data_IF_259547989056
#
_entry.id   IF_259547989056
#
_cell.length_a   1.000
_cell.length_b   1.000
_cell.length_c   1.000
_cell.angle_alpha   90.00
_cell.angle_beta   90.00
_cell.angle_gamma   90.00
#
_symmetry.space_group_name_H-M   'P 1'
#
loop_
_entity.id
_entity.type
_entity.pdbx_description
1 polymer ?
#
# COMPACT_ATOMS: atom_id res chain seq x y z
N UNK A 1 23.11 -31.41 -3.44
CA UNK A 1 21.23 -32.05 -3.10
C UNK A 1 20.30 -30.97 -3.71
N UNK A 2 19.85 -30.82 -4.85
CA UNK A 2 18.75 -29.67 -4.65
C UNK A 2 17.44 -29.87 -4.36
N UNK A 3 16.96 -29.37 -3.24
CA UNK A 3 15.77 -29.55 -2.86
C UNK A 3 15.14 -28.88 -3.77
N UNK A 4 14.01 -30.31 -4.11
CA UNK A 4 13.41 -29.95 -5.50
C UNK A 4 11.60 -28.91 -5.27
N UNK A 5 11.74 -28.87 -3.45
CA UNK A 5 10.72 -28.16 -3.29
C UNK A 5 10.53 -28.02 -2.05
N UNK A 6 10.18 -26.87 -1.20
CA UNK A 6 10.35 -26.37 -0.02
C UNK A 6 8.91 -25.75 0.77
N UNK A 7 8.16 -26.47 1.78
CA UNK A 7 7.40 -26.12 2.66
C UNK A 7 7.57 -25.21 3.70
N UNK A 8 7.55 -24.25 3.92
CA UNK A 8 7.48 -23.68 5.15
C UNK A 8 6.61 -21.93 5.35
N UNK A 9 6.41 -21.63 6.61
CA UNK A 9 5.37 -20.35 6.42
C UNK A 9 5.98 -19.70 6.08
N UNK A 10 5.01 -18.63 5.44
CA UNK A 10 5.48 -17.30 4.41
C UNK A 10 6.24 -16.67 5.13
N UNK A 11 6.61 -15.76 6.50
CA UNK A 11 7.89 -15.38 6.59
C UNK A 11 9.05 -16.22 6.20
N UNK A 12 9.14 -17.11 7.00
CA UNK A 12 10.24 -18.14 6.78
C UNK A 12 11.06 -18.19 5.30
N UNK A 13 9.91 -17.88 4.12
CA UNK A 13 10.07 -18.20 2.42
C UNK A 13 10.57 -16.84 2.35
N UNK A 14 10.20 -15.39 3.27
CA UNK A 14 10.84 -14.61 2.58
C UNK A 14 11.89 -14.16 3.54
N UNK A 15 12.52 -14.47 4.75
CA UNK A 15 13.62 -14.37 4.95
C UNK A 15 14.60 -15.30 4.43
N UNK A 16 14.39 -16.48 4.21
CA UNK A 16 15.26 -17.25 3.33
C UNK A 16 15.24 -17.07 1.35
N UNK A 17 14.80 -15.80 0.91
CA UNK A 17 14.70 -15.70 -0.11
C UNK A 17 14.18 -16.11 -1.39
N UNK A 18 13.50 -17.17 -0.68
CA UNK A 18 12.47 -17.94 -1.89
C UNK A 18 11.54 -16.95 -2.45
N UNK A 19 10.72 -16.19 -1.46
CA UNK A 19 10.00 -14.96 -1.78
C UNK A 19 10.95 -13.94 -1.93
N UNK A 20 11.35 -13.38 -3.04
CA UNK A 20 12.47 -12.65 -3.09
C UNK A 20 12.02 -11.09 -3.30
N UNK A 21 10.59 -10.71 -3.49
CA UNK A 21 9.76 -9.66 -3.61
C UNK A 21 8.65 -9.44 -3.06
N UNK A 22 7.78 -8.17 -3.07
CA UNK A 22 6.73 -7.77 -2.58
C UNK A 22 6.12 -8.31 -4.01
N UNK A 23 6.10 -8.49 -5.20
CA UNK A 23 5.82 -8.06 -6.51
C UNK A 23 5.60 -10.37 -6.07
N UNK A 24 6.70 -11.23 -5.94
CA UNK A 24 6.29 -12.88 -6.15
C UNK A 24 5.77 -12.75 -4.70
N UNK A 25 5.36 -12.39 -3.43
CA UNK A 25 4.28 -12.58 -2.31
C UNK A 25 3.16 -12.43 -2.75
N UNK A 26 2.69 -10.98 -3.93
CA UNK A 26 1.11 -11.24 -4.13
C UNK A 26 0.54 -11.78 -5.64
N UNK A 27 1.70 -12.74 -5.84
CA UNK A 27 1.33 -14.11 -6.74
C UNK A 27 0.50 -15.56 -5.63
N UNK A 28 1.06 -15.44 -4.44
CA UNK A 28 0.85 -16.52 -3.90
C UNK A 28 -0.43 -16.08 -2.74
N UNK A 29 -0.22 -14.90 -2.75
CA UNK A 29 -1.55 -14.45 -1.67
C UNK A 29 -2.89 -14.83 -2.24
N UNK A 30 -3.38 -14.58 -2.91
CA UNK A 30 -4.75 -14.88 -3.86
C UNK A 30 -5.21 -16.66 -3.36
N UNK A 31 -4.05 -17.07 -3.18
CA UNK A 31 -4.89 -18.73 -2.76
C UNK A 31 -5.28 -18.39 -1.09
N UNK A 32 -4.54 -18.01 -0.52
CA UNK A 32 -4.62 -17.63 1.03
C UNK A 32 -6.39 -17.07 1.53
N UNK A 33 -5.89 -15.80 0.15
CA UNK A 33 -7.25 -14.90 0.34
C UNK A 33 -8.59 -15.67 -0.38
N UNK A 34 -8.44 -16.80 -1.25
CA UNK A 34 -9.28 -17.63 -1.80
C UNK A 34 -9.78 -18.35 -0.35
N UNK A 35 -9.22 -19.02 0.25
CA UNK A 35 -9.47 -20.05 1.19
C UNK A 35 -9.95 -19.09 2.33
N UNK A 36 -9.43 -18.23 2.33
CA UNK A 36 -9.93 -17.31 3.76
C UNK A 36 -11.61 -16.48 3.52
N UNK A 37 -11.96 -16.27 2.26
CA UNK A 37 -13.22 -15.63 1.86
C UNK A 37 -14.44 -16.97 1.52
N UNK A 38 -13.49 -18.14 1.35
CA UNK A 38 -14.89 -19.31 0.78
C UNK A 38 -14.59 -19.97 2.50
N UNK A 39 -13.99 -19.82 3.46
CA UNK A 39 -14.00 -20.41 4.82
C UNK A 39 -14.80 -20.05 5.38
N UNK A 40 -16.22 -18.80 5.02
CA UNK A 40 -17.40 -18.38 5.45
C UNK A 40 -18.51 -19.22 4.97
N UNK A 41 -18.41 -19.93 3.89
CA UNK A 41 -19.45 -20.86 3.38
C UNK A 41 -19.38 -22.23 4.43
N UNK A 42 -20.81 -22.49 4.80
CA UNK A 42 -20.89 -23.53 5.51
C UNK A 42 -20.80 -24.74 5.04
N UNK A 43 -21.20 -25.09 3.83
CA UNK A 43 -20.98 -26.49 2.76
C UNK A 43 -19.39 -26.61 2.31
N UNK A 44 -19.04 -27.38 2.41
CA UNK A 44 -17.73 -27.77 2.05
C UNK A 44 -17.53 -28.22 0.45
N UNK A 45 -18.73 -28.82 -0.57
CA UNK A 45 -18.26 -28.09 -1.80
C UNK A 45 -18.57 -26.99 -2.21
N UNK A 46 -19.20 -26.11 -1.64
CA UNK A 46 -19.78 -25.02 -2.12
C UNK A 46 -18.03 -23.90 -1.12
N UNK A 47 -17.48 -24.37 -0.36
CA UNK A 47 -16.37 -23.64 -0.48
C UNK A 47 -15.30 -23.84 -0.92
N UNK A 48 -15.36 -24.96 -1.63
CA UNK A 48 -13.79 -25.69 -2.53
C UNK A 48 -14.53 -24.85 -4.12
N UNK A 49 -15.94 -25.22 -4.18
CA UNK A 49 -16.39 -24.47 -5.28
C UNK A 49 -15.89 -22.38 -5.72
N UNK A 50 -16.63 -21.92 -4.46
CA UNK A 50 -16.17 -20.37 -4.55
C UNK A 50 -14.57 -20.05 -4.36
N UNK A 51 -13.78 -20.79 -3.30
CA UNK A 51 -12.45 -20.78 -3.99
C UNK A 51 -12.01 -20.65 -4.84
N UNK A 52 -12.17 -21.81 -6.14
CA UNK A 52 -11.96 -21.81 -7.05
C UNK A 52 -12.05 -20.96 -7.90
N UNK A 53 -13.48 -20.42 -7.95
CA UNK A 53 -14.68 -19.12 -8.73
C UNK A 53 -13.09 -17.90 -8.33
N UNK A 54 -12.61 -17.34 -7.26
CA UNK A 54 -11.62 -16.61 -6.70
C UNK A 54 -10.69 -16.38 -7.13
N UNK A 55 -9.84 -18.19 -7.39
CA UNK A 55 -8.90 -18.20 -7.85
C UNK A 55 -8.86 -17.56 -9.81
N UNK A 56 -9.87 -18.13 -10.10
CA UNK A 56 -10.08 -18.68 -11.55
C UNK A 56 -10.28 -17.22 -11.93
N UNK A 57 -11.08 -16.13 -10.99
CA UNK A 57 -11.17 -14.55 -12.11
C UNK A 57 -9.98 -13.63 -11.49
N UNK A 58 -9.22 -14.22 -10.59
CA UNK A 58 -7.89 -13.50 -10.31
C UNK A 58 -7.13 -13.77 -11.36
N UNK A 59 -7.11 -14.76 -12.29
CA UNK A 59 -6.19 -14.94 -13.22
C UNK A 59 -6.75 -14.52 -14.84
N UNK A 60 -7.65 -13.65 -14.48
CA UNK A 60 -8.51 -13.16 -15.44
C UNK A 60 -7.41 -11.77 -16.15
N UNK A 61 -7.86 -11.66 -17.48
CA UNK A 61 -6.81 -10.66 -18.44
C UNK A 61 -7.92 -9.04 -17.92
N UNK A 62 -7.54 -8.52 -16.98
CA UNK A 62 -8.29 -7.26 -17.11
C UNK A 62 -7.89 -5.62 -17.68
N UNK A 63 -8.91 -5.34 -18.42
CA UNK A 63 -8.96 -4.19 -19.02
C UNK A 63 -8.51 -3.17 -18.41
N UNK A 64 -7.76 -2.03 -19.44
CA UNK A 64 -7.30 -0.39 -18.86
C UNK A 64 -9.13 -0.14 -19.17
N UNK A 65 -9.72 0.13 -18.19
CA UNK A 65 -10.44 1.25 -17.70
C UNK A 65 -9.92 2.69 -17.23
N UNK A 66 -10.66 4.21 -18.12
CA UNK A 66 -10.25 5.83 -17.79
C UNK A 66 -11.42 5.70 -17.14
N UNK A 67 -11.59 7.07 -16.54
CA UNK A 67 -12.67 8.27 -16.11
C UNK A 67 -13.17 7.66 -14.66
N UNK A 68 -12.23 7.00 -14.03
CA UNK A 68 -12.22 6.01 -12.71
C UNK A 68 -12.90 4.93 -12.95
N UNK A 69 -13.78 4.86 -14.18
CA UNK A 69 -14.56 3.55 -14.19
C UNK A 69 -13.51 2.14 -14.12
N UNK A 70 -14.99 0.84 -13.71
CA UNK A 70 -14.07 -0.30 -12.64
C UNK A 70 -15.03 -1.28 -14.05
N UNK A 71 -13.78 -2.61 -13.79
CA UNK A 71 -14.57 -3.98 -14.15
C UNK A 71 -15.26 -4.72 -13.04
N UNK A 72 -15.81 -5.24 -13.70
CA UNK A 72 -16.80 -6.13 -13.33
C UNK A 72 -15.76 -6.68 -12.24
N UNK A 73 -16.58 -6.70 -10.62
CA UNK A 73 -16.00 -7.28 -9.39
C UNK A 73 -16.40 -8.94 -9.08
N UNK A 74 -15.92 -9.09 -8.60
CA UNK A 74 -16.33 -11.31 -8.03
C UNK A 74 -17.74 -11.25 -7.74
N UNK A 75 -18.03 -10.54 -6.76
CA UNK A 75 -19.75 -10.40 -5.93
C UNK A 75 -20.81 -9.82 -7.16
N UNK A 76 -20.42 -9.12 -7.91
CA UNK A 76 -21.09 -8.74 -9.25
C UNK A 76 -21.66 -10.25 -10.42
N UNK A 77 -20.57 -11.21 -10.22
CA UNK A 77 -20.91 -12.41 -10.88
C UNK A 77 -22.15 -13.06 -10.48
N UNK A 78 -23.29 -13.46 -11.37
CA UNK A 78 -24.66 -13.83 -10.99
C UNK A 78 -24.66 -15.61 -10.45
N UNK A 79 -23.59 -16.22 -10.60
CA UNK A 79 -23.41 -17.37 -9.89
C UNK A 79 -22.85 -16.97 -8.01
N UNK A 80 -22.22 -15.84 -8.04
CA UNK A 80 -21.54 -15.61 -7.01
C UNK A 80 -22.85 -15.15 -6.35
N UNK A 81 -23.76 -14.28 -6.77
CA UNK A 81 -24.95 -13.63 -5.73
C UNK A 81 -25.60 -14.20 -5.37
N UNK A 82 -25.80 -15.67 -6.30
CA UNK A 82 -27.27 -16.38 -5.99
C UNK A 82 -26.38 -17.32 -4.52
N UNK A 83 -25.68 -17.37 -4.57
CA UNK A 83 -25.21 -18.01 -3.43
C UNK A 83 -24.33 -16.84 -2.00
N UNK A 84 -24.84 -15.96 -2.67
CA UNK A 84 -24.18 -14.97 -1.04
C UNK A 84 -24.38 -14.76 0.36
N UNK A 85 -26.19 -15.44 0.23
CA UNK A 85 -26.83 -15.34 1.20
C UNK A 85 -26.12 -16.78 2.02
N UNK A 86 -25.79 -17.71 1.76
CA UNK A 86 -25.12 -18.76 2.35
C UNK A 86 -23.65 -18.24 2.75
N UNK A 87 -23.10 -17.19 3.19
CA UNK A 87 -22.04 -16.66 3.18
C UNK A 87 -22.11 -16.00 5.08
N UNK A 88 -21.51 -16.66 6.02
CA UNK A 88 -21.58 -16.32 7.17
C UNK A 88 -20.60 -15.23 7.22
N UNK A 89 -21.60 -13.72 8.27
CA UNK A 89 -21.03 -12.60 8.68
C UNK A 89 -20.79 -12.32 10.02
N UNK A 90 -20.60 -13.24 11.07
CA UNK A 90 -20.63 -13.48 12.67
C UNK A 90 -18.92 -12.83 12.96
N UNK A 91 -18.73 -12.66 13.95
CA UNK A 91 -17.47 -12.44 14.66
C UNK A 91 -16.33 -12.97 14.12
N UNK A 92 -16.49 -14.36 14.58
CA UNK A 92 -15.42 -15.16 14.12
C UNK A 92 -15.35 -15.02 12.56
N UNK A 93 -16.10 -15.21 11.56
CA UNK A 93 -15.23 -14.78 10.18
C UNK A 93 -15.18 -13.77 10.21
N UNK A 94 -14.92 -12.30 10.18
CA UNK A 94 -14.67 -11.01 11.00
C UNK A 94 -13.05 -11.08 11.61
N UNK A 95 -13.22 -11.51 12.37
CA UNK A 95 -11.68 -12.03 13.01
C UNK A 95 -10.51 -12.75 12.42
N UNK A 96 -11.07 -14.03 12.05
CA UNK A 96 -10.29 -14.58 11.07
C UNK A 96 -9.44 -13.66 9.87
N UNK A 97 -11.02 -13.03 8.94
CA UNK A 97 -10.13 -12.15 7.95
C UNK A 97 -9.02 -10.70 8.19
N UNK A 98 -9.23 -10.12 9.57
CA UNK A 98 -8.53 -9.39 10.34
C UNK A 98 -7.08 -10.00 10.53
N UNK A 99 -7.31 -11.46 11.25
CA UNK A 99 -6.07 -11.55 11.60
C UNK A 99 -4.94 -12.22 10.31
N UNK A 100 -5.66 -12.63 8.88
CA UNK A 100 -5.14 -13.00 7.90
C UNK A 100 -4.67 -11.69 7.44
N UNK A 101 -5.83 -10.97 7.35
CA UNK A 101 -4.91 -9.44 7.23
C UNK A 101 -3.87 -8.98 7.08
N UNK A 102 -3.97 -8.57 8.62
CA UNK A 102 -3.03 -8.20 9.46
C UNK A 102 -1.21 -9.04 9.59
N UNK A 103 -1.53 -10.17 9.42
CA UNK A 103 -0.60 -11.51 9.16
C UNK A 103 0.60 -11.08 7.65
N UNK A 104 -0.50 -11.27 7.21
CA UNK A 104 -0.35 -10.67 5.24
C UNK A 104 0.89 -9.11 5.34
N UNK A 105 -0.03 -8.39 6.14
CA UNK A 105 0.59 -7.28 5.75
C UNK A 105 1.71 -6.68 6.71
N UNK A 106 1.91 -7.59 8.04
CA UNK A 106 3.06 -7.94 8.33
C UNK A 106 3.98 -8.13 7.84
N UNK A 107 3.83 -9.53 6.84
CA UNK A 107 4.89 -9.90 6.36
C UNK A 107 5.59 -9.21 5.11
N UNK A 108 4.52 -8.64 4.39
CA UNK A 108 4.99 -7.12 3.43
C UNK A 108 5.71 -6.18 3.67
N UNK A 109 5.23 -5.79 5.02
CA UNK A 109 5.79 -4.67 5.44
C UNK A 109 7.19 -4.75 6.40
N UNK A 110 7.61 -5.90 6.99
CA UNK A 110 8.82 -5.99 8.01
C UNK A 110 9.66 -7.12 5.99
N UNK A 111 9.37 -7.75 5.60
CA UNK A 111 9.84 -8.31 4.56
C UNK A 111 10.94 -7.54 3.13
N UNK A 112 10.24 -6.48 3.06
CA UNK A 112 9.77 -5.36 2.07
C UNK A 112 9.80 -4.14 2.37
N UNK A 113 10.70 -3.78 3.37
CA UNK A 113 10.36 -2.25 3.96
C UNK A 113 10.57 -1.26 3.22
N UNK A 114 11.48 -0.81 1.89
CA UNK A 114 11.76 0.01 1.14
C UNK A 114 10.89 0.09 -0.02
N UNK A 115 9.81 -1.37 -0.19
CA UNK A 115 9.02 -1.27 -1.19
C UNK A 115 7.68 -0.80 -1.51
N UNK A 116 6.91 -0.14 -2.38
CA UNK A 116 5.27 0.24 -2.18
C UNK A 116 4.78 -1.27 -2.43
N UNK A 117 3.87 -1.45 -1.48
CA UNK A 117 3.22 -2.38 -1.71
C UNK A 117 2.36 -2.60 -3.36
N UNK A 118 2.67 -3.57 -3.93
CA UNK A 118 2.21 -3.85 -5.59
C UNK A 118 0.69 -3.96 -5.66
N UNK A 119 0.00 -3.19 -6.63
CA UNK A 119 -1.19 -2.88 -6.51
C UNK A 119 -1.94 -4.66 -6.64
N UNK A 120 -1.43 -5.78 -7.04
CA UNK A 120 -1.73 -6.74 -6.84
C UNK A 120 -2.19 -7.03 -5.23
N UNK A 121 -1.14 -6.60 -4.84
CA UNK A 121 -1.04 -7.17 -3.19
C UNK A 121 -2.00 -6.15 -2.70
N UNK A 122 -2.05 -4.93 -3.08
CA UNK A 122 -3.39 -3.59 -2.29
C UNK A 122 -4.35 -4.60 -2.98
N UNK A 123 -4.95 -5.19 -3.81
CA UNK A 123 -5.95 -5.43 -4.14
C UNK A 123 -6.46 -6.69 -3.55
N UNK A 124 -5.81 -7.31 -2.93
CA UNK A 124 -5.65 -8.74 -2.01
C UNK A 124 -6.57 -8.45 -0.46
N UNK A 125 -5.08 -7.27 -0.32
CA UNK A 125 -5.56 -6.86 0.97
C UNK A 125 -7.17 -6.19 1.32
N UNK A 126 -7.31 -5.24 0.48
CA UNK A 126 -8.45 -4.40 0.20
C UNK A 126 -9.83 -5.56 0.12
N UNK A 127 -9.66 -7.13 -0.14
CA UNK A 127 -10.65 -7.62 -0.30
C UNK A 127 -11.38 -8.10 1.66
N UNK A 128 -9.96 -8.37 2.19
CA UNK A 128 -9.92 -8.96 3.50
C UNK A 128 -10.35 -7.95 4.17
N UNK A 129 -9.68 -5.97 4.43
CA UNK A 129 -10.23 -5.23 4.88
C UNK A 129 -11.31 -5.03 4.97
N UNK A 130 -12.12 -5.07 3.43
CA UNK A 130 -13.91 -5.18 3.20
C UNK A 130 -14.55 -6.41 4.08
N UNK A 131 -13.89 -6.96 4.77
CA UNK A 131 -14.46 -8.61 5.25
C UNK A 131 -14.79 -7.78 6.93
N UNK A 132 -13.74 -7.47 7.43
CA UNK A 132 -13.02 -6.90 8.98
C UNK A 132 -14.26 -5.81 9.14
N UNK A 133 -14.83 -4.94 8.55
CA UNK A 133 -15.55 -3.65 8.51
C UNK A 133 -14.95 -2.73 9.45
N UNK A 134 -13.66 -2.68 8.99
CA UNK A 134 -12.45 -1.49 9.07
C UNK A 134 -12.89 -0.84 8.31
N UNK A 135 -12.74 0.70 8.56
CA UNK A 135 -12.76 2.16 7.81
C UNK A 135 -11.36 2.04 7.39
N UNK A 136 -10.53 0.84 6.78
CA UNK A 136 -9.32 0.88 6.37
C UNK A 136 -8.93 1.23 4.93
N UNK A 137 -8.80 2.17 4.32
CA UNK A 137 -8.69 2.65 2.97
C UNK A 137 -7.49 2.19 1.98
N UNK A 138 -7.12 1.39 1.30
CA UNK A 138 -5.97 1.32 0.66
C UNK A 138 -6.16 1.82 -0.95
N UNK A 139 -5.19 2.42 -1.51
CA UNK A 139 -4.73 3.19 -2.55
C UNK A 139 -4.05 2.31 -3.34
N UNK A 140 -4.32 2.34 -4.67
CA UNK A 140 -3.24 1.29 -6.04
C UNK A 140 -1.71 2.95 -6.26
N UNK A 141 -0.96 2.60 -6.37
CA UNK A 141 0.04 3.29 -7.27
C UNK A 141 -0.73 3.53 -8.48
N UNK A 142 -0.80 4.68 -9.12
CA UNK A 142 -1.41 5.03 -10.40
C UNK A 142 -0.01 5.52 -11.39
N UNK A 143 -0.80 5.29 -12.46
CA UNK A 143 0.62 5.46 -13.69
C UNK A 143 0.09 6.74 -14.04
N UNK A 144 1.32 7.16 -14.25
CA UNK A 144 1.18 8.99 -14.62
C UNK A 144 1.11 8.73 -16.36
N UNK A 145 1.04 8.18 -16.94
CA UNK A 145 0.80 8.18 -18.82
C UNK A 145 -0.81 8.16 -19.05
N UNK A 146 -1.51 7.76 -17.87
CA UNK A 146 -2.90 7.46 -17.94
C UNK A 146 -3.81 7.95 -16.77
N UNK A 147 -3.09 9.02 -16.47
CA UNK A 147 -3.65 10.24 -14.84
C UNK A 147 -4.07 11.46 -15.38
N UNK A 148 -5.02 11.19 -15.29
CA UNK A 148 -6.16 12.16 -15.37
C UNK A 148 -6.79 13.52 -14.86
N UNK A 149 -5.65 13.62 -13.37
CA UNK A 149 -6.09 15.08 -12.93
C UNK A 149 -6.97 14.23 -11.43
N UNK A 150 -7.10 13.04 -12.05
CA UNK A 150 -8.68 13.02 -10.36
C UNK A 150 -8.25 12.03 -9.90
N UNK A 151 -8.24 12.02 -8.43
CA UNK A 151 -8.40 10.67 -7.48
C UNK A 151 -10.13 9.98 -7.08
N UNK A 152 -10.13 9.33 -6.50
CA UNK A 152 -11.42 8.55 -6.07
C UNK A 152 -11.43 9.29 -4.47
N UNK A 153 -12.88 9.17 -3.82
CA UNK A 153 -13.19 9.42 -2.36
C UNK A 153 -11.81 8.51 -1.39
N UNK A 154 -11.17 7.44 -1.36
CA UNK A 154 -10.60 6.59 -0.88
C UNK A 154 -8.88 7.33 -0.81
N UNK A 155 -8.97 7.93 -1.35
CA UNK A 155 -7.17 8.50 -1.68
C UNK A 155 -7.54 10.11 -0.38
N UNK A 156 -8.76 10.80 -0.25
CA UNK A 156 -8.97 11.19 0.72
C UNK A 156 -8.51 10.41 1.64
N UNK A 157 -9.94 9.83 2.26
CA UNK A 157 -10.16 9.12 3.08
C UNK A 157 -8.51 8.05 3.64
N UNK A 158 -7.73 7.58 3.35
CA UNK A 158 -6.21 7.64 3.31
C UNK A 158 -5.45 8.14 3.49
N UNK A 159 -5.68 9.60 3.16
CA UNK A 159 -4.66 10.76 3.83
C UNK A 159 -5.15 11.22 4.92
N UNK A 160 -6.58 11.27 5.26
CA UNK A 160 -7.11 11.41 6.92
C UNK A 160 -6.81 10.54 7.57
N UNK A 161 -6.64 9.20 7.26
CA UNK A 161 -5.75 8.28 8.25
C UNK A 161 -4.54 8.20 8.61
N UNK A 162 -3.60 8.57 7.95
CA UNK A 162 -2.02 8.82 8.01
C UNK A 162 -1.84 10.14 8.69
N UNK A 163 -2.97 11.26 8.90
CA UNK A 163 -3.23 12.38 9.83
C UNK A 163 -3.14 12.24 11.34
N UNK A 164 -4.36 11.03 11.44
CA UNK A 164 -4.64 10.73 12.61
C UNK A 164 -3.24 10.32 13.02
N UNK A 165 -2.45 9.19 12.35
CA UNK A 165 -1.05 8.66 13.30
C UNK A 165 0.00 9.60 13.10
N UNK A 166 -0.13 10.62 12.09
CA UNK A 166 1.28 11.14 12.10
C UNK A 166 1.10 12.93 12.03
N UNK A 167 0.48 13.61 12.76
CA UNK A 167 0.49 14.72 13.52
C UNK A 167 1.51 14.37 14.29
N UNK A 168 2.04 15.73 14.13
CA UNK A 168 3.20 16.10 15.06
C UNK A 168 4.05 15.26 14.88
N UNK A 169 4.83 14.71 13.89
CA UNK A 169 5.95 13.56 13.78
C UNK A 169 6.89 14.15 13.00
N UNK A 170 7.76 13.39 12.75
CA UNK A 170 8.78 13.52 11.73
C UNK A 170 8.50 13.75 10.68
N UNK A 171 7.62 13.02 9.70
CA UNK A 171 7.34 12.40 8.62
C UNK A 171 6.57 13.85 8.24
N UNK A 172 5.47 14.63 9.05
CA UNK A 172 5.09 15.74 8.95
C UNK A 172 5.88 16.88 8.84
N UNK A 173 6.80 16.68 9.43
CA UNK A 173 7.79 18.08 9.37
C UNK A 173 8.66 18.12 8.41
N UNK A 174 9.11 16.85 7.86
CA UNK A 174 10.11 16.41 6.63
C UNK A 174 9.32 16.71 5.30
N UNK A 175 7.76 16.65 5.04
CA UNK A 175 7.22 16.70 4.01
C UNK A 175 6.61 17.67 4.05
N UNK A 176 6.25 18.91 4.85
CA UNK A 176 5.97 20.20 5.33
C UNK A 176 4.34 20.33 5.28
N UNK A 177 4.03 19.06 5.61
CA UNK A 177 2.42 18.78 5.76
C UNK A 177 1.49 19.01 6.85
N UNK A 178 0.09 19.63 6.22
CA UNK A 178 -0.70 20.38 7.47
C UNK A 178 -1.83 18.93 7.67
N UNK A 179 -1.48 18.11 9.01
CA UNK A 179 -2.44 17.56 8.85
C UNK A 179 -3.42 17.24 9.24
N UNK A 180 -3.59 18.80 10.06
CA UNK A 180 -4.95 19.17 10.74
C UNK A 180 -5.83 19.66 9.41
N UNK A 181 -5.11 20.38 8.70
CA UNK A 181 -5.70 21.17 7.42
C UNK A 181 -6.47 19.85 6.41
N UNK A 182 -5.64 18.75 6.22
CA UNK A 182 -5.90 17.25 5.45
C UNK A 182 -6.90 16.99 6.15
N UNK A 183 -7.41 16.81 7.58
CA UNK A 183 -8.41 16.33 8.26
C UNK A 183 -9.64 16.96 8.15
N UNK A 184 -9.44 18.20 8.28
CA UNK A 184 -10.88 18.74 7.77
C UNK A 184 -11.24 18.85 6.36
N UNK A 185 -10.57 18.94 5.45
CA UNK A 185 -10.60 18.73 3.97
C UNK A 185 -11.64 17.81 3.77
N UNK A 186 -11.16 16.26 4.81
CA UNK A 186 -11.95 14.97 4.41
C UNK A 186 -13.36 15.35 5.17
N UNK A 187 -12.96 15.57 6.37
CA UNK A 187 -14.47 16.02 7.08
C UNK A 187 -15.87 16.61 6.66
N UNK A 188 -15.26 17.58 5.55
CA UNK A 188 -16.43 18.38 5.05
C UNK A 188 -17.04 17.62 3.54
N UNK A 189 -16.34 16.69 3.50
CA UNK A 189 -16.29 15.44 2.54
C UNK A 189 -17.88 14.64 2.70
N UNK A 190 -18.66 14.07 1.74
CA UNK A 190 -20.05 13.54 2.53
C UNK A 190 -19.87 12.49 3.65
N UNK A 191 -20.39 12.62 4.74
CA UNK A 191 -20.24 12.27 5.97
C UNK A 191 -21.05 10.49 5.76
N UNK A 192 -21.08 9.45 4.87
CA UNK A 192 -21.28 8.50 4.83
C UNK A 192 -20.30 7.77 4.41
N UNK A 193 -19.69 6.33 4.92
CA UNK A 193 -19.05 5.60 4.19
C UNK A 193 -19.97 5.08 2.43
N UNK A 194 -18.98 5.67 1.60
CA UNK A 194 -19.43 5.52 0.29
C UNK A 194 -19.46 4.02 -0.29
N UNK A 195 -20.08 3.11 0.20
CA UNK A 195 -20.29 1.34 0.61
C UNK A 195 -21.65 0.83 -0.35
N UNK A 196 -22.74 2.15 -0.68
CA UNK A 196 -23.59 1.51 -1.86
C UNK A 196 -23.76 2.82 -3.14
N UNK A 197 -23.01 2.64 -4.30
CA UNK A 197 -23.65 2.96 -5.67
C UNK A 197 -24.10 4.29 -5.87
N UNK A 198 -23.83 5.15 -5.25
CA UNK A 198 -23.61 6.70 -5.19
C UNK A 198 -23.03 7.83 -4.44
N UNK A 199 -22.39 7.83 -4.89
CA UNK A 199 -21.71 9.40 -3.83
C UNK A 199 -20.32 9.67 -5.19
N UNK A 200 -19.99 11.25 -4.83
CA UNK A 200 -19.20 11.88 -5.84
C UNK A 200 -17.84 11.03 -6.37
N UNK A 201 -17.99 10.64 -7.47
CA UNK A 201 -16.46 9.80 -8.56
C UNK A 201 -15.41 10.22 -8.01
N UNK A 202 -15.46 11.61 -7.54
CA UNK A 202 -14.36 12.13 -7.50
C UNK A 202 -13.65 12.73 -6.11
N UNK A 203 -12.56 13.26 -5.75
CA UNK A 203 -11.91 13.78 -4.06
C UNK A 203 -11.61 15.11 -4.94
N UNK A 204 -12.07 16.25 -5.25
CA UNK A 204 -11.72 17.49 -6.14
C UNK A 204 -10.99 18.00 -4.94
N UNK A 205 -11.17 18.34 -3.48
CA UNK A 205 -10.34 18.96 -2.69
C UNK A 205 -8.90 18.43 -2.33
N UNK A 206 -9.04 17.14 -2.31
CA UNK A 206 -7.93 16.15 -2.18
C UNK A 206 -6.62 16.14 -3.42
N UNK A 207 -7.67 16.73 -4.70
CA UNK A 207 -6.74 16.67 -5.97
C UNK A 207 -6.09 17.76 -6.04
N UNK A 208 -7.01 18.80 -5.80
CA UNK A 208 -6.70 20.64 -5.83
C UNK A 208 -5.03 20.51 -5.02
N UNK A 209 -5.35 19.52 -3.34
CA UNK A 209 -4.26 19.73 -2.84
C UNK A 209 -2.82 18.91 -2.98
N UNK A 210 -3.24 17.88 -4.12
CA UNK A 210 -2.15 17.15 -4.37
C UNK A 210 -1.40 18.34 -5.51
N UNK A 211 -2.31 19.08 -6.20
CA UNK A 211 -1.63 19.96 -6.80
C UNK A 211 -0.82 21.09 -6.95
N UNK A 212 -1.30 21.33 -5.62
CA UNK A 212 -0.53 22.84 -5.22
C UNK A 212 0.54 22.29 -4.64
N UNK A 213 0.60 21.59 -3.91
CA UNK A 213 2.43 20.65 -3.30
C UNK A 213 3.17 20.57 -4.48
N UNK A 214 2.30 19.75 -5.76
CA UNK A 214 3.49 19.52 -6.62
C UNK A 214 3.77 20.86 -7.76
N UNK A 215 3.40 22.23 -6.92
CA UNK A 215 3.87 23.63 -7.70
C UNK A 215 2.57 23.99 -8.91
N UNK A 216 1.94 22.92 -8.82
CA UNK A 216 1.24 22.87 -10.02
C UNK A 216 -0.34 23.39 -9.99
N UNK A 217 -1.00 24.66 -10.98
CA UNK A 217 -1.83 24.67 -10.86
C UNK A 217 -2.64 23.90 -11.79
N UNK A 218 -4.18 23.80 -11.33
CA UNK A 218 -5.02 22.60 -11.97
C UNK A 218 -5.14 23.24 -13.17
N UNK A 219 -4.67 22.75 -14.46
CA UNK A 219 -4.73 22.67 -15.63
C UNK A 219 -5.88 21.76 -16.04
N UNK A 220 -6.85 22.21 -16.64
CA UNK A 220 -7.94 21.46 -17.50
C UNK A 220 -7.77 20.81 -19.11
N UNK A 221 -6.80 20.33 -18.66
CA UNK A 221 -6.07 19.38 -19.84
C UNK A 221 -5.08 18.19 -19.43
N UNK A 222 -4.73 17.48 -20.09
CA UNK A 222 -3.86 16.64 -19.60
C UNK A 222 -2.37 17.41 -19.26
N UNK A 223 -1.93 17.07 -18.40
CA UNK A 223 -0.61 17.08 -17.73
C UNK A 223 0.38 16.51 -18.56
N UNK A 224 1.42 17.09 -18.34
CA UNK A 224 3.12 16.20 -18.70
C UNK A 224 3.06 14.67 -18.26
N UNK A 225 3.28 13.71 -18.38
CA UNK A 225 3.73 12.44 -18.16
C UNK A 225 4.62 13.06 -16.67
N UNK A 226 5.84 13.68 -16.55
CA UNK A 226 6.28 13.63 -15.40
C UNK A 226 5.72 14.82 -15.01
N UNK A 227 4.93 15.74 -14.80
CA UNK A 227 3.21 16.64 -14.25
C UNK A 227 2.45 15.91 -13.21
N UNK A 228 1.83 14.82 -13.81
CA UNK A 228 1.15 13.87 -13.73
C UNK A 228 2.30 12.54 -12.47
N UNK A 229 3.25 13.06 -12.75
CA UNK A 229 3.86 12.05 -11.97
C UNK A 229 4.18 12.58 -10.65
N UNK A 230 4.74 13.78 -10.79
CA UNK A 230 4.88 15.04 -9.72
C UNK A 230 3.59 15.00 -8.63
N UNK A 231 2.36 14.88 -8.98
CA UNK A 231 0.90 15.11 -8.55
C UNK A 231 0.79 13.63 -7.65
N UNK A 232 1.05 13.01 -8.45
CA UNK A 232 0.47 11.51 -7.93
C UNK A 232 1.76 11.10 -6.72
N UNK A 233 2.90 11.59 -6.95
CA UNK A 233 4.22 11.68 -5.56
C UNK A 233 3.20 12.30 -4.80
N UNK A 234 2.60 13.46 -4.70
CA UNK A 234 1.94 14.09 -3.86
C UNK A 234 0.92 13.18 -2.95
N UNK A 235 0.28 12.90 -3.70
CA UNK A 235 -1.16 11.65 -3.17
C UNK A 235 -0.40 10.33 -2.24
N UNK A 236 1.20 9.96 -2.49
CA UNK A 236 1.45 9.20 -2.30
C UNK A 236 2.53 9.13 -1.01
N UNK A 237 2.52 10.73 -0.66
CA UNK A 237 3.28 11.44 0.44
C UNK A 237 2.03 11.30 1.40
N UNK A 238 1.04 11.91 0.68
CA UNK A 238 -0.04 12.46 1.98
C UNK A 238 -0.82 11.16 2.25
N UNK A 239 -0.67 10.28 2.02
CA UNK A 239 -1.67 9.05 2.33
C UNK A 239 -0.56 7.82 3.12
N UNK A 240 0.96 8.29 2.67
CA UNK A 240 1.82 7.30 2.80
C UNK A 240 2.07 6.19 2.09
N UNK A 241 1.27 5.77 1.06
CA UNK A 241 1.12 5.11 0.45
C UNK A 241 0.74 3.52 0.60
N UNK A 242 -0.24 3.80 1.58
CA UNK A 242 -0.88 2.46 3.11
C UNK A 242 -0.78 2.46 4.15
N UNK A 243 0.17 2.90 4.29
CA UNK A 243 1.53 2.24 5.67
C UNK A 243 0.60 2.51 6.63
N UNK A 244 -0.04 3.89 6.99
CA UNK A 244 -0.35 4.72 8.00
C UNK A 244 -1.72 3.76 8.08
N UNK A 245 -3.12 3.37 7.08
CA UNK A 245 -4.22 2.72 6.79
C UNK A 245 -3.30 1.64 7.36
N UNK A 246 -2.37 0.72 7.05
CA UNK A 246 -2.14 -0.66 7.62
C UNK A 246 -1.86 -0.89 9.29
N UNK A 247 -0.84 0.35 9.66
CA UNK A 247 -0.45 0.71 11.20
C UNK A 247 -1.41 1.05 12.46
N UNK A 248 -2.57 2.59 11.73
CA UNK A 248 -3.26 2.60 12.50
C UNK A 248 -4.80 2.05 12.02
N UNK A 249 -4.83 1.49 11.23
CA UNK A 249 -6.41 1.14 11.27
C UNK A 249 -6.42 -1.15 11.17
N UNK A 250 -5.52 -0.93 10.47
CA UNK A 250 -5.18 -2.57 10.63
C UNK A 250 -4.42 -3.37 11.69
N UNK A 251 -3.68 -2.52 12.77
CA UNK A 251 -2.80 -2.81 13.58
C UNK A 251 -1.55 -3.71 13.32
N UNK A 252 -1.05 -3.22 12.07
CA UNK A 252 0.72 -4.03 11.48
C UNK A 252 1.28 -3.38 12.77
N UNK A 253 2.21 -4.70 13.23
CA UNK A 253 3.36 -4.24 14.12
C UNK A 253 4.64 -5.36 13.53
N UNK A 254 5.69 -4.39 12.45
CA UNK A 254 6.56 -5.71 12.12
C UNK A 254 7.42 -5.95 13.16
N UNK A 255 7.61 -7.48 12.79
CA UNK A 255 8.15 -8.13 13.84
C UNK A 255 9.98 -8.02 14.53
N UNK A 256 10.98 -7.22 13.40
CA UNK A 256 11.96 -6.90 13.00
C UNK A 256 12.46 -5.29 13.72
N UNK A 257 10.71 -4.66 14.55
CA UNK A 257 10.67 -3.18 14.77
C UNK A 257 10.79 -2.25 13.74
N UNK A 258 10.37 -1.13 13.95
CA UNK A 258 10.84 0.10 13.18
C UNK A 258 11.89 1.00 12.76
N UNK A 259 12.71 0.65 14.10
CA UNK A 259 13.67 1.34 13.83
C UNK A 259 14.95 0.53 12.93
N UNK A 260 14.65 -0.82 12.82
CA UNK A 260 15.38 -2.30 12.00
C UNK A 260 14.80 -2.02 10.81
N UNK A 261 13.78 -1.26 10.06
CA UNK A 261 12.86 -1.00 8.79
C UNK A 261 13.47 -0.25 8.29
N UNK A 262 13.29 1.30 9.08
CA UNK A 262 13.92 2.22 9.23
C UNK A 262 15.68 2.37 8.61
N UNK A 263 16.64 1.10 9.34
CA UNK A 263 17.42 0.89 8.71
C UNK A 263 17.70 0.31 7.62
N UNK A 264 17.23 -0.95 7.41
CA UNK A 264 16.70 -1.34 5.75
C UNK A 264 16.43 -0.66 4.86
N UNK A 265 15.72 0.04 4.96
CA UNK A 265 15.11 1.33 3.93
C UNK A 265 16.28 2.28 3.34
N UNK A 266 17.23 2.13 4.47
CA UNK A 266 18.36 3.35 4.10
C UNK A 266 19.17 2.58 3.55
N UNK A 267 20.02 1.38 3.98
CA UNK A 267 20.90 0.49 3.05
C UNK A 267 20.09 0.62 1.76
N UNK A 268 18.84 0.35 1.46
CA UNK A 268 18.16 0.17 0.08
C UNK A 268 18.50 1.26 -0.82
N UNK A 269 18.40 2.96 -0.01
CA UNK A 269 18.69 3.94 -0.54
C UNK A 269 20.09 3.97 -1.26
N UNK A 270 20.96 4.05 -0.36
CA UNK A 270 22.78 3.39 -0.62
C UNK A 270 22.61 2.76 -1.84
N UNK A 271 22.30 1.89 -1.78
CA UNK A 271 22.45 0.52 -2.75
C UNK A 271 21.69 0.96 -4.30
N UNK A 272 20.59 1.24 -4.38
CA UNK A 272 19.97 1.30 -5.27
C UNK A 272 20.47 2.99 -5.51
N UNK A 273 20.59 4.25 -4.95
CA UNK A 273 21.43 5.09 -5.17
C UNK A 273 22.89 5.24 -5.83
N UNK A 274 23.34 3.87 -5.54
CA UNK A 274 25.12 3.31 -6.04
C UNK A 274 24.91 2.86 -7.22
N UNK A 275 23.92 2.05 -7.43
CA UNK A 275 23.27 1.05 -8.89
C UNK A 275 23.14 2.51 -9.70
N UNK A 276 22.05 3.30 -9.88
CA UNK A 276 21.37 4.35 -10.36
C UNK A 276 22.47 5.19 -11.35
N UNK A 277 23.75 5.07 -10.81
CA UNK A 277 25.20 6.37 -11.16
C UNK A 277 25.67 5.12 -12.10
N UNK A 278 25.63 3.91 -12.15
CA UNK A 278 25.83 2.87 -13.68
C UNK A 278 25.15 2.63 -14.38
N UNK A 279 23.65 2.96 -14.19
CA UNK A 279 22.62 2.49 -15.35
C UNK A 279 22.41 4.01 -16.22
N UNK A 280 21.98 3.03 -17.68
CA UNK A 280 21.87 4.26 -18.76
C UNK A 280 20.64 4.57 -18.68
N UNK A 281 19.89 4.64 -18.02
CA UNK A 281 18.37 5.29 -17.49
C UNK A 281 17.96 4.78 -16.15
N UNK A 282 18.46 5.59 -15.32
CA UNK A 282 18.23 5.29 -14.26
C UNK A 282 17.12 5.95 -13.45
N UNK A 283 15.87 5.93 -14.00
CA UNK A 283 14.57 6.58 -13.73
C UNK A 283 14.06 6.15 -12.95
N UNK A 284 13.79 4.34 -13.03
CA UNK A 284 13.35 3.78 -12.28
C UNK A 284 13.99 3.67 -10.89
N UNK A 285 15.08 3.22 -10.89
CA UNK A 285 16.05 3.19 -9.57
C UNK A 285 16.12 3.98 -8.72
N UNK A 286 16.23 5.38 -9.20
CA UNK A 286 15.77 6.32 -8.97
C UNK A 286 14.44 6.78 -8.14
N UNK A 287 13.76 6.58 -8.65
CA UNK A 287 11.98 6.10 -8.12
C UNK A 287 12.12 5.27 -6.62
N UNK A 288 12.65 4.25 -6.73
CA UNK A 288 12.88 2.85 -6.09
C UNK A 288 13.52 3.40 -4.88
N UNK A 289 14.56 4.34 -5.29
CA UNK A 289 15.33 4.97 -3.96
C UNK A 289 14.75 5.89 -3.08
N UNK A 290 14.02 6.53 -4.08
CA UNK A 290 12.88 7.93 -3.46
C UNK A 290 11.80 7.07 -2.65
N UNK A 291 11.35 5.80 -2.90
CA UNK A 291 10.36 5.19 -2.20
C UNK A 291 11.08 4.34 -1.16
N UNK A 292 12.03 3.83 -0.70
CA UNK A 292 13.08 3.39 0.32
C UNK A 292 12.96 4.69 1.25
N UNK A 293 13.57 5.60 0.81
CA UNK A 293 13.56 6.73 1.39
C UNK A 293 12.49 7.41 1.95
N UNK A 294 10.96 7.47 1.48
CA UNK A 294 10.05 7.67 2.32
C UNK A 294 9.41 6.96 3.17
N UNK A 295 9.72 5.86 2.77
CA UNK A 295 9.35 4.77 4.15
C UNK A 295 10.43 4.53 5.03
N UNK A 296 11.50 4.90 4.75
CA UNK A 296 12.59 4.99 6.14
C UNK A 296 12.14 6.27 6.89
N UNK A 297 11.72 7.14 6.76
CA UNK A 297 10.99 8.50 6.85
C UNK A 297 9.97 8.00 8.11
N UNK A 298 8.78 7.33 7.43
CA UNK A 298 7.58 6.99 7.81
C UNK A 298 7.97 5.98 9.03
N UNK A 299 8.69 4.91 9.22
CA UNK A 299 9.35 4.13 9.89
C UNK A 299 9.83 4.72 11.19
N UNK A 300 10.83 5.79 10.83
CA UNK A 300 11.20 6.51 11.97
C UNK A 300 10.08 7.56 12.91
N UNK A 301 9.19 8.06 12.31
CA UNK A 301 8.36 8.70 13.14
C UNK A 301 7.28 7.49 13.29
N UNK A 302 7.83 6.44 13.82
CA UNK A 302 7.07 5.60 14.58
C UNK A 302 8.21 4.65 15.97
N UNK A 303 8.76 5.53 16.12
CA UNK A 303 9.82 5.16 16.69
C UNK A 303 9.85 6.50 17.62
N UNK A 304 9.90 6.00 19.19
CA UNK A 304 10.54 7.03 20.24
C UNK A 304 11.86 8.14 19.53
N UNK A 305 11.42 9.45 20.44
CA UNK A 305 12.70 10.33 19.89
C UNK A 305 14.22 9.88 20.06
N UNK A 306 14.52 9.39 21.16
CA UNK A 306 16.04 8.81 21.52
C UNK A 306 16.28 7.05 20.53
N UNK A 307 14.84 6.56 19.95
CA UNK A 307 15.70 5.52 19.26
C UNK A 307 15.67 6.18 17.88
N UNK A 308 14.92 6.90 17.02
CA UNK A 308 14.79 7.39 15.99
C UNK A 308 16.37 8.36 15.99
N UNK A 309 16.49 9.44 17.06
CA UNK A 309 18.04 10.03 16.82
C UNK A 309 18.95 9.03 16.92
N UNK A 310 19.07 8.06 17.35
CA UNK A 310 19.98 6.86 17.51
C UNK A 310 20.07 6.23 16.45
N UNK A 311 18.98 5.97 15.39
CA UNK A 311 19.04 5.16 14.32
C UNK A 311 20.05 6.84 13.42
N UNK A 312 19.21 7.56 12.74
CA UNK A 312 19.77 9.00 12.48
C UNK A 312 21.19 9.07 12.51
N UNK A 313 21.80 8.46 14.12
CA UNK A 313 23.81 9.54 13.86
C UNK A 313 24.17 7.83 13.30
N UNK A 314 23.59 6.50 12.85
CA UNK A 314 24.13 5.39 12.14
C UNK A 314 24.62 5.24 11.25
N UNK A 315 23.21 6.75 10.20
CA UNK A 315 23.50 6.76 8.97
C UNK A 315 24.48 7.17 8.26
N UNK A 316 25.62 7.53 9.28
CA UNK A 316 26.56 8.51 8.44
C UNK A 316 27.42 6.91 8.35
N UNK A 317 27.56 5.96 8.82
CA UNK A 317 28.38 5.48 9.01
C UNK A 317 28.06 4.15 7.80
N UNK A 318 26.57 3.87 7.36
CA UNK A 318 25.89 3.20 6.45
C UNK A 318 26.40 3.72 5.62
N UNK A 319 26.54 4.90 5.23
CA UNK A 319 27.05 5.87 4.00
C UNK A 319 28.53 5.64 3.50
N UNK A 320 29.25 5.30 4.59
CA UNK A 320 30.55 5.03 4.69
C UNK A 320 31.18 3.81 4.18
N UNK A 321 29.74 2.56 4.32
CA UNK A 321 29.81 1.48 3.88
C UNK A 321 29.88 1.36 2.15
N UNK A 322 29.42 2.51 1.28
CA UNK A 322 29.69 2.37 0.10
C UNK A 322 30.24 3.06 -0.55
N UNK A 323 30.93 3.27 -2.17
CA UNK A 323 31.72 3.52 -2.56
C UNK A 323 31.21 5.76 -2.91
N UNK A 324 32.15 6.01 -2.49
CA UNK A 324 31.92 7.80 -2.52
C UNK A 324 31.63 8.31 -3.80
N UNK A 325 30.91 9.05 -4.41
CA UNK A 325 30.26 9.69 -2.99
C UNK A 325 28.29 9.59 -3.16
N UNK A 326 28.07 8.81 -2.19
CA UNK A 326 26.64 9.11 -1.32
C UNK A 326 26.37 10.22 -1.09
N UNK A 327 27.93 10.89 -0.06
CA UNK A 327 27.61 11.38 0.59
C UNK A 327 27.77 13.52 0.18
N UNK A 328 27.33 13.59 -1.47
CA UNK A 328 27.41 14.54 -2.06
C UNK A 328 25.91 15.46 -2.49
N UNK A 329 24.84 14.74 -1.63
CA UNK A 329 23.65 15.54 -1.82
C UNK A 329 22.69 15.37 -0.87
#
# INVERSE_FOLDING_TARGET
>A
MVERARSAPLPVLVESGVVPSAEVLAELVPQLVAAETAGAYRDAPLRALMAANYRAFRNRRSLLLLDLERQVRPEELPWVRAVSAQHRSDARVRDSAHATLRHLAEVAVDGFPGTLLPNPLVRELAVLARRTGLDAPLVEELAADIFMGAFSPKFAAAAAVAGELLEGSLYERYYGIDYAAVHVLTEQGPRRPAFRGSGARHAPDFAALCHERAGQRPSGGFGGVAGNGAVIEQAQILTTHNLATLVHRVGVAPASGWAELARRCFASVCRLTDRARHERRPLGTVKDAAYAWRQMLFHLSLCDGATAAGVLAGLAEETARHPAPVAAR
#
